data_IF_816529210610
#
_entry.id   IF_816529210610
#
_cell.length_a   1.000
_cell.length_b   1.000
_cell.length_c   1.000
_cell.angle_alpha   90.00
_cell.angle_beta   90.00
_cell.angle_gamma   90.00
#
_symmetry.space_group_name_H-M   'P 1'
#
loop_
_entity.id
_entity.type
_entity.pdbx_description
1 polymer ?
#
# COMPACT_ATOMS: atom_id res chain seq x y z
N UNK A 1 -3.61 8.19 -6.45
CA UNK A 1 -3.99 7.47 -5.62
C UNK A 1 -2.40 9.01 -5.19
N UNK A 2 -2.06 8.48 -3.84
CA UNK A 2 -1.05 8.96 -2.59
C UNK A 2 0.13 8.63 -3.34
N UNK A 3 0.74 9.85 -3.43
CA UNK A 3 2.81 9.58 -3.87
C UNK A 3 2.80 8.51 -3.37
N UNK A 4 3.80 7.64 -4.38
CA UNK A 4 4.11 6.60 -3.21
C UNK A 4 5.97 6.76 -3.16
N UNK A 5 6.15 8.44 -3.42
CA UNK A 5 7.44 8.68 -2.36
C UNK A 5 7.27 9.51 -1.38
N UNK A 6 6.23 10.06 -1.07
CA UNK A 6 5.42 10.52 0.72
C UNK A 6 5.66 9.07 1.55
N UNK A 7 4.95 8.08 0.65
CA UNK A 7 4.33 6.91 1.98
C UNK A 7 5.79 6.64 2.45
N UNK A 8 7.19 6.03 1.44
CA UNK A 8 8.12 5.95 1.51
C UNK A 8 9.07 6.56 2.58
N UNK A 9 8.99 8.08 2.12
CA UNK A 9 9.65 9.40 3.08
C UNK A 9 9.01 9.30 4.45
N UNK A 10 8.19 9.38 4.49
CA UNK A 10 7.72 10.17 5.64
C UNK A 10 5.70 9.01 6.16
N UNK A 11 6.12 7.96 6.27
CA UNK A 11 4.72 6.67 6.59
C UNK A 11 4.45 7.58 7.66
N UNK A 12 4.45 7.95 8.89
CA UNK A 12 4.23 8.15 10.34
C UNK A 12 3.06 9.61 9.63
N UNK A 13 3.72 10.56 8.94
CA UNK A 13 2.58 11.84 8.38
C UNK A 13 1.60 11.07 7.35
N UNK A 14 1.86 10.41 7.14
CA UNK A 14 0.53 9.52 5.99
C UNK A 14 -0.21 9.05 6.80
N UNK A 15 0.12 8.00 7.73
CA UNK A 15 -0.58 7.61 8.66
C UNK A 15 -1.86 8.35 9.42
N UNK A 16 -0.48 9.15 10.22
CA UNK A 16 -1.82 10.65 11.30
C UNK A 16 -2.83 11.37 9.81
N UNK A 17 -2.48 12.09 9.18
CA UNK A 17 -3.10 12.29 8.13
C UNK A 17 -4.91 11.44 7.73
N UNK A 18 -4.83 10.29 7.88
CA UNK A 18 -5.62 9.42 7.12
C UNK A 18 -6.29 8.96 8.87
N UNK A 19 -5.70 8.55 9.52
CA UNK A 19 -6.24 8.62 10.98
C UNK A 19 -7.47 9.76 11.56
N UNK A 20 -7.12 11.19 10.79
CA UNK A 20 -8.03 12.13 11.10
C UNK A 20 -9.77 11.98 10.05
N UNK A 21 -9.15 11.13 8.87
CA UNK A 21 -10.38 10.52 8.00
C UNK A 21 -10.71 9.76 8.77
N UNK A 22 -10.32 9.01 9.69
CA UNK A 22 -11.35 7.72 10.37
C UNK A 22 -10.67 6.49 9.92
N UNK A 23 -9.53 6.76 8.95
CA UNK A 23 -9.14 5.81 7.95
C UNK A 23 -7.54 5.31 8.31
N UNK A 24 -7.59 4.18 9.47
CA UNK A 24 -5.98 3.72 9.62
C UNK A 24 -5.70 2.44 9.41
N UNK A 25 -6.70 1.21 9.60
CA UNK A 25 -6.30 0.15 9.55
C UNK A 25 -6.00 -0.42 7.86
N UNK A 26 -6.34 0.05 6.83
CA UNK A 26 -5.95 -0.18 5.69
C UNK A 26 -4.47 0.40 5.28
N UNK A 27 -3.78 1.51 6.09
CA UNK A 27 -2.74 1.57 5.79
C UNK A 27 -1.88 1.10 6.85
N UNK A 28 -2.12 0.88 7.87
CA UNK A 28 -1.42 0.03 8.75
C UNK A 28 -0.69 -1.74 8.21
N UNK A 29 -2.16 -2.38 7.20
CA UNK A 29 -2.08 -3.34 6.78
C UNK A 29 -0.94 -3.19 5.71
N UNK A 30 -1.01 -2.15 5.05
CA UNK A 30 0.47 -1.53 4.02
C UNK A 30 1.56 -1.89 4.58
N UNK A 31 1.68 -1.08 5.70
CA UNK A 31 2.90 -0.87 5.99
C UNK A 31 3.79 -1.95 6.79
N UNK A 32 2.95 -3.27 7.13
CA UNK A 32 2.95 -4.18 7.07
C UNK A 32 3.60 -5.06 6.05
N UNK A 33 2.33 -5.12 4.97
CA UNK A 33 2.88 -5.81 3.56
C UNK A 33 4.35 -4.87 3.03
N UNK A 34 4.74 -3.96 3.00
CA UNK A 34 6.05 -3.18 2.96
C UNK A 34 7.05 -4.07 3.62
N UNK A 35 7.10 -4.21 5.19
CA UNK A 35 7.72 -4.80 5.60
C UNK A 35 8.39 -5.97 5.13
N UNK A 36 7.21 -7.11 5.26
CA UNK A 36 7.41 -8.47 4.65
C UNK A 36 7.87 -7.91 2.86
N UNK A 37 7.63 -7.32 2.29
CA UNK A 37 7.87 -7.09 0.69
C UNK A 37 9.79 -6.90 0.91
N UNK A 38 10.16 -5.72 1.78
CA UNK A 38 11.58 -5.82 1.99
C UNK A 38 12.15 -6.92 2.21
N UNK A 39 11.29 -7.46 3.19
CA UNK A 39 12.28 -8.81 3.99
C UNK A 39 12.74 -10.11 2.39
N UNK A 40 11.11 -10.33 1.63
CA UNK A 40 11.68 -11.22 0.71
C UNK A 40 12.74 -10.95 -0.46
N UNK A 41 12.75 -9.42 -0.51
CA UNK A 41 13.62 -8.82 -1.69
C UNK A 41 15.06 -9.11 -1.27
N UNK A 42 15.65 -9.23 -0.49
CA UNK A 42 16.56 -9.27 0.10
C UNK A 42 17.00 -10.88 0.53
N UNK A 43 16.09 -11.31 1.09
CA UNK A 43 15.81 -13.35 0.66
C UNK A 43 16.49 -13.78 -0.52
N UNK A 44 15.73 -13.00 -1.55
CA UNK A 44 15.90 -13.74 -2.85
C UNK A 44 17.15 -13.26 -3.89
N UNK A 45 17.13 -11.96 -3.07
CA UNK A 45 18.78 -11.59 -3.69
C UNK A 45 19.88 -12.28 -2.82
N UNK A 46 20.04 -12.88 -1.61
CA UNK A 46 20.82 -13.55 -1.07
C UNK A 46 21.11 -15.05 -1.75
N UNK A 47 19.95 -15.85 -2.76
CA UNK A 47 19.55 -17.06 -2.91
C UNK A 47 20.23 -17.10 -4.36
N UNK A 48 19.51 -15.35 -4.55
CA UNK A 48 20.15 -15.73 -6.49
C UNK A 48 21.53 -15.73 -6.71
N UNK A 49 22.66 -14.50 -5.19
CA UNK A 49 23.67 -14.60 -5.04
C UNK A 49 24.60 -16.05 -4.85
N UNK A 50 23.80 -16.77 -3.87
CA UNK A 50 24.17 -18.39 -3.83
C UNK A 50 24.02 -18.78 -4.81
N UNK A 51 23.05 -19.28 -5.19
CA UNK A 51 22.86 -19.92 -6.71
C UNK A 51 23.95 -19.46 -7.89
N UNK A 52 24.30 -18.39 -8.23
CA UNK A 52 25.45 -17.74 -8.74
C UNK A 52 26.70 -18.09 -8.63
N UNK A 53 27.12 -18.06 -7.30
CA UNK A 53 28.42 -18.35 -6.84
C UNK A 53 28.50 -19.76 -7.19
N UNK A 54 27.90 -20.99 -6.44
CA UNK A 54 27.61 -22.53 -6.13
C UNK A 54 27.52 -22.66 -7.91
N UNK A 55 26.63 -22.11 -8.91
CA UNK A 55 27.32 -22.36 -9.92
C UNK A 55 28.21 -22.47 -10.66
N UNK A 56 29.07 -21.17 -10.84
CA UNK A 56 30.43 -20.99 -11.01
C UNK A 56 31.57 -22.19 -10.31
N UNK A 57 30.96 -22.46 -9.03
CA UNK A 57 32.18 -23.02 -8.24
C UNK A 57 32.17 -24.89 -9.36
N UNK A 58 30.76 -25.33 -9.20
CA UNK A 58 30.23 -26.55 -9.89
C UNK A 58 30.80 -26.70 -11.71
N UNK A 59 30.71 -25.30 -11.83
CA UNK A 59 31.61 -24.95 -13.51
C UNK A 59 33.11 -25.72 -13.66
N UNK A 60 33.77 -25.11 -12.31
CA UNK A 60 35.21 -25.40 -12.32
C UNK A 60 35.12 -26.58 -11.66
N UNK A 61 34.44 -27.71 -10.81
CA UNK A 61 34.25 -28.81 -10.43
C UNK A 61 34.31 -29.97 -11.85
N UNK A 62 33.07 -29.29 -12.35
CA UNK A 62 33.26 -30.17 -13.80
C UNK A 62 34.84 -30.68 -14.79
N UNK A 63 34.89 -29.14 -14.71
CA UNK A 63 36.20 -29.26 -15.60
C UNK A 63 37.28 -29.84 -15.16
N UNK A 64 37.43 -29.99 -14.00
CA UNK A 64 38.76 -30.87 -13.25
C UNK A 64 38.22 -32.30 -13.02
N UNK A 65 37.18 -32.82 -13.87
CA UNK A 65 36.79 -34.16 -13.73
C UNK A 65 36.11 -34.84 -12.84
N UNK A 66 35.57 -33.80 -11.39
CA UNK A 66 34.75 -33.99 -10.34
C UNK A 66 33.07 -34.22 -10.74
N UNK A 67 32.39 -34.94 -9.98
CA UNK A 67 30.78 -34.52 -10.23
C UNK A 67 29.92 -34.36 -9.13
N UNK A 68 29.54 -33.28 -8.69
CA UNK A 68 29.12 -32.25 -7.57
C UNK A 68 28.09 -32.44 -7.38
N UNK A 69 27.38 -33.91 -7.31
CA UNK A 69 26.20 -34.12 -7.44
C UNK A 69 25.40 -33.36 -6.12
N UNK A 70 25.34 -33.31 -5.29
CA UNK A 70 25.18 -32.96 -4.37
C UNK A 70 24.76 -31.18 -4.53
N UNK A 71 25.92 -30.36 -4.96
CA UNK A 71 25.83 -29.19 -5.00
C UNK A 71 24.70 -28.59 -6.28
N UNK A 72 25.09 -29.68 -6.95
CA UNK A 72 24.15 -29.06 -8.24
C UNK A 72 22.34 -29.44 -7.61
N UNK A 73 21.78 -30.67 -6.99
CA UNK A 73 20.86 -30.97 -6.38
C UNK A 73 20.29 -29.44 -5.62
N UNK A 74 21.44 -28.80 -4.82
CA UNK A 74 21.14 -27.69 -3.93
C UNK A 74 20.91 -26.50 -4.58
N UNK A 75 21.02 -26.06 -5.94
CA UNK A 75 21.20 -25.20 -6.30
C UNK A 75 20.06 -25.61 -7.08
N UNK A 76 19.34 -26.84 -7.68
CA UNK A 76 18.25 -27.02 -8.02
C UNK A 76 16.96 -26.68 -7.01
N UNK A 77 17.38 -26.81 -5.61
CA UNK A 77 16.18 -26.36 -4.89
C UNK A 77 16.08 -24.88 -4.25
N UNK A 78 17.54 -24.40 -4.68
CA UNK A 78 17.55 -22.81 -4.17
C UNK A 78 16.76 -22.26 -5.46
N UNK A 79 16.94 -22.74 -6.57
CA UNK A 79 16.43 -22.30 -7.88
C UNK A 79 14.92 -22.05 -7.66
N UNK A 80 14.02 -23.15 -7.07
CA UNK A 80 12.92 -23.75 -6.54
C UNK A 80 12.16 -22.88 -5.83
N UNK A 81 13.00 -22.46 -4.55
CA UNK A 81 12.68 -21.41 -3.56
C UNK A 81 12.92 -19.84 -4.40
N UNK A 82 13.51 -19.90 -5.03
CA UNK A 82 13.84 -18.34 -5.41
C UNK A 82 12.16 -18.02 -6.83
N UNK A 83 11.89 -19.12 -7.23
CA UNK A 83 10.49 -18.84 -7.90
C UNK A 83 9.23 -18.82 -6.91
N UNK A 84 9.21 -19.65 -6.01
CA UNK A 84 8.21 -19.19 -4.67
C UNK A 84 8.24 -18.34 -4.47
N UNK A 85 8.90 -17.60 -3.71
CA UNK A 85 9.72 -16.21 -3.25
C UNK A 85 9.07 -15.47 -4.08
N UNK A 86 9.40 -15.36 -5.37
CA UNK A 86 9.06 -14.19 -6.73
C UNK A 86 7.93 -14.42 -6.85
N UNK A 87 6.85 -15.70 -6.97
CA UNK A 87 5.72 -15.76 -7.13
C UNK A 87 4.74 -14.69 -5.85
N UNK A 88 5.49 -15.04 -4.40
CA UNK A 88 4.85 -14.10 -3.65
C UNK A 88 5.21 -12.87 -3.35
N UNK A 89 6.31 -11.98 -3.93
CA UNK A 89 6.29 -10.91 -4.30
C UNK A 89 5.73 -10.36 -4.75
N UNK A 90 5.41 -10.99 -6.26
CA UNK A 90 4.13 -10.67 -7.38
C UNK A 90 2.94 -10.80 -6.73
N UNK A 91 1.99 -11.19 -5.91
CA UNK A 91 0.95 -11.51 -5.42
C UNK A 91 1.10 -10.12 -4.31
N UNK A 92 1.92 -9.96 -3.36
CA UNK A 92 1.96 -8.82 -2.57
C UNK A 92 1.95 -7.43 -2.85
N UNK A 93 3.15 -7.66 -3.96
CA UNK A 93 2.72 -6.34 -4.92
C UNK A 93 1.36 -5.92 -5.36
N UNK A 94 0.69 -6.77 -6.28
CA UNK A 94 -1.01 -6.72 -6.22
C UNK A 94 -1.58 -5.83 -5.16
N UNK A 95 -1.74 -6.81 -3.72
CA UNK A 95 -2.27 -6.41 -2.84
C UNK A 95 -1.93 -5.27 -2.47
N UNK A 96 -0.84 -5.15 -2.06
CA UNK A 96 0.14 -3.27 -2.03
C UNK A 96 -0.98 -2.53 -2.76
N UNK A 97 -0.49 -2.68 -4.16
CA UNK A 97 -1.30 -1.68 -5.28
C UNK A 97 -3.23 -1.69 -4.51
N UNK A 98 -3.81 -2.51 -4.74
CA UNK A 98 -5.02 -2.52 -4.32
C UNK A 98 -5.44 -1.99 -3.30
N UNK A 99 -4.92 -1.72 -2.34
CA UNK A 99 -4.87 -0.56 -1.19
C UNK A 99 -5.17 0.14 -1.03
N UNK A 100 -3.10 0.55 -2.17
CA UNK A 100 -2.97 2.37 -2.68
C UNK A 100 -4.41 2.66 -3.34
N UNK A 101 -5.09 2.15 -3.69
CA UNK A 101 -5.99 2.65 -4.57
C UNK A 101 -7.65 2.56 -4.20
N UNK A 102 -7.77 1.97 -2.27
CA UNK A 102 -8.54 2.43 -1.94
C UNK A 102 -8.16 3.26 -0.86
N UNK A 103 -6.89 3.98 -0.98
CA UNK A 103 -6.63 5.61 0.17
C UNK A 103 -7.17 6.35 -0.62
N UNK A 104 -7.76 7.41 0.34
CA UNK A 104 -8.54 8.35 0.32
C UNK A 104 -7.41 9.64 -0.01
N UNK A 105 -7.29 10.69 -0.90
CA UNK A 105 -6.46 11.67 -0.27
C UNK A 105 -6.16 12.20 0.98
N UNK A 106 -5.05 12.44 0.81
CA UNK A 106 -4.70 13.26 2.10
C UNK A 106 -5.16 15.00 2.48
N UNK A 107 -6.75 14.90 3.73
CA UNK A 107 -6.24 16.42 3.83
C UNK A 107 -5.07 16.98 4.01
N UNK A 108 -5.41 18.65 3.68
CA UNK A 108 -4.65 19.66 3.66
C UNK A 108 -4.56 20.12 4.79
N UNK A 109 -3.44 20.65 5.26
CA UNK A 109 -2.99 21.44 6.60
C UNK A 109 -4.10 22.32 7.30
N UNK A 110 -4.51 22.80 6.29
CA UNK A 110 -5.84 24.54 6.61
C UNK A 110 -7.39 23.19 6.95
N UNK A 111 -7.02 22.33 6.77
CA UNK A 111 -8.31 21.43 6.30
C UNK A 111 -8.68 21.14 8.39
N UNK A 112 -9.85 21.03 8.90
CA UNK A 112 -10.69 21.24 10.11
C UNK A 112 -10.76 19.83 10.15
N UNK A 113 -10.21 19.51 11.73
CA UNK A 113 -9.96 17.87 11.71
C UNK A 113 -11.49 17.80 12.42
N UNK A 114 -11.90 16.69 12.25
CA UNK A 114 -13.54 16.66 12.51
C UNK A 114 -13.64 15.47 12.59
N UNK A 115 -14.64 14.37 13.07
CA UNK A 115 -15.22 13.06 13.15
C UNK A 115 -16.60 12.56 12.52
N UNK A 116 -17.09 14.04 11.73
CA UNK A 116 -18.23 14.14 11.32
C UNK A 116 -18.90 15.55 10.87
N UNK A 117 -19.73 15.58 10.17
CA UNK A 117 -20.47 16.73 9.69
C UNK A 117 -21.19 17.65 10.66
N UNK A 118 -20.88 17.95 11.97
CA UNK A 118 -20.86 18.22 13.17
C UNK A 118 -20.21 19.17 13.36
N UNK A 119 -18.57 18.89 13.23
CA UNK A 119 -17.85 19.64 13.11
C UNK A 119 -17.16 20.18 12.18
N UNK A 120 -17.77 20.31 10.61
CA UNK A 120 -17.50 21.18 9.95
C UNK A 120 -18.31 22.76 10.43
N UNK A 121 -16.90 23.64 10.01
CA UNK A 121 -17.00 24.99 10.22
C UNK A 121 -17.70 25.63 9.13
N UNK A 122 -18.46 27.07 9.60
CA UNK A 122 -18.87 27.95 8.68
C UNK A 122 -18.32 29.19 8.71
N UNK A 123 -17.73 28.77 7.61
CA UNK A 123 -16.82 30.34 6.65
C UNK A 123 -17.10 31.42 6.75
N UNK A 124 -18.88 31.49 6.45
CA UNK A 124 -19.24 32.99 6.02
C UNK A 124 -21.10 32.20 5.66
N UNK A 125 -21.92 33.39 5.98
CA UNK A 125 -23.34 33.57 5.54
C UNK A 125 -23.36 34.92 4.89
N UNK A 126 -24.31 34.54 4.06
CA UNK A 126 -24.45 35.74 2.69
C UNK A 126 -26.15 35.88 2.85
N UNK A 127 -27.12 36.94 3.11
CA UNK A 127 -27.91 37.51 2.79
C UNK A 127 -28.89 36.61 3.86
N UNK A 128 -30.36 37.02 4.57
CA UNK A 128 -31.13 37.03 5.40
C UNK A 128 -31.84 35.61 5.25
N UNK A 129 -31.76 34.84 6.24
CA UNK A 129 -33.48 33.66 5.59
C UNK A 129 -34.70 34.14 5.71
N UNK A 130 -35.46 34.40 4.38
CA UNK A 130 -36.68 34.69 4.03
C UNK A 130 -37.66 33.93 5.66
N UNK A 131 -38.77 35.20 6.21
CA UNK A 131 -39.41 34.94 6.99
C UNK A 131 -41.16 34.44 6.31
N UNK A 132 -41.63 33.13 6.20
CA UNK A 132 -43.09 33.37 5.97
C UNK A 132 -43.82 33.30 7.03
N UNK A 133 -45.30 33.74 6.87
CA UNK A 133 -46.20 33.75 7.11
C UNK A 133 -47.33 32.69 7.09
N UNK A 134 -46.85 31.93 6.16
CA UNK A 134 -47.34 30.52 5.99
C UNK A 134 -46.07 29.47 6.48
N UNK A 135 -46.98 28.09 6.47
CA UNK A 135 -46.13 27.01 6.56
C UNK A 135 -45.45 27.05 5.10
N UNK A 136 -44.11 26.96 5.40
CA UNK A 136 -43.39 26.43 3.46
C UNK A 136 -43.43 24.65 3.39
N UNK A 137 -43.94 24.75 1.67
CA UNK A 137 -43.99 23.37 1.52
C UNK A 137 -42.37 22.78 1.20
N UNK A 138 -41.87 21.92 1.42
CA UNK A 138 -41.06 21.16 0.56
C UNK A 138 -41.20 21.42 -0.99
N UNK A 139 -40.00 21.37 -1.86
CA UNK A 139 -39.94 21.71 -3.29
C UNK A 139 -40.72 20.63 -3.87
N UNK A 140 -40.47 19.31 -3.23
CA UNK A 140 -41.70 18.73 -4.33
C UNK A 140 -42.92 18.41 -4.07
N UNK A 141 -43.60 19.01 -2.93
CA UNK A 141 -45.13 19.05 -3.07
C UNK A 141 -45.37 20.20 -3.99
N UNK A 142 -44.63 21.55 -4.25
CA UNK A 142 -44.94 22.75 -4.97
C UNK A 142 -44.94 22.10 -6.24
N UNK A 143 -44.21 21.25 -7.06
CA UNK A 143 -43.78 20.67 -8.21
C UNK A 143 -44.76 19.66 -8.57
N UNK A 144 -45.71 18.89 -8.20
CA UNK A 144 -46.77 18.17 -8.48
C UNK A 144 -48.00 19.03 -8.97
N UNK A 145 -47.60 20.67 -9.32
CA UNK A 145 -48.69 20.76 -10.03
C UNK A 145 -49.09 21.27 -11.80
#
# INVERSE_FOLDING_TARGET
>A
MLDSKLIKSDPDLVAQKLKQRGLSAAFDEFLNMDTVRRRLLVEVEEKKSFRNRTSQEIGKMKKVGQEPIELMNKVKEIGQEIKEIDDQLLSLEQKMKDILLTLPNLPHDSAPIGGGETDNVEVRRWGDLPEFDFAPLPHWDIGTG
#
